data_IF_240591528956
#
_entry.id   IF_240591528956
#
_cell.length_a   1.000
_cell.length_b   1.000
_cell.length_c   1.000
_cell.angle_alpha   90.00
_cell.angle_beta   90.00
_cell.angle_gamma   90.00
#
_symmetry.space_group_name_H-M   'P 1'
#
loop_
_entity.id
_entity.type
_entity.pdbx_description
1 polymer ?
#
# COMPACT_ATOMS: atom_id res chain seq x y z
N UNK A 1 31.32 53.87 -24.32
CA UNK A 1 32.58 52.44 -24.75
C UNK A 1 32.57 51.49 -24.06
N UNK A 2 31.31 50.67 -24.16
CA UNK A 2 31.35 49.71 -24.74
C UNK A 2 32.60 48.71 -24.39
N UNK A 3 32.19 47.55 -23.96
CA UNK A 3 32.66 46.15 -23.99
C UNK A 3 31.60 45.31 -23.98
N UNK A 4 31.20 44.70 -25.15
CA UNK A 4 30.19 43.73 -24.61
C UNK A 4 30.53 42.40 -23.60
N UNK A 5 29.36 41.98 -23.01
CA UNK A 5 28.91 41.01 -22.77
C UNK A 5 28.11 40.52 -23.34
N UNK A 6 28.49 39.24 -24.17
CA UNK A 6 27.34 38.09 -24.54
C UNK A 6 26.62 37.04 -23.91
N UNK A 7 25.53 37.32 -23.96
CA UNK A 7 24.43 36.42 -22.79
C UNK A 7 24.77 35.52 -23.95
N UNK A 8 25.20 34.25 -23.53
CA UNK A 8 25.27 33.11 -23.41
C UNK A 8 23.24 32.90 -23.50
N UNK A 9 22.66 32.48 -24.24
CA UNK A 9 21.29 32.07 -24.17
C UNK A 9 21.19 30.60 -23.40
N UNK A 10 21.30 30.24 -22.59
CA UNK A 10 21.10 29.07 -21.53
C UNK A 10 19.72 28.43 -22.51
N UNK A 11 19.78 27.53 -23.44
CA UNK A 11 18.80 26.74 -23.91
C UNK A 11 18.04 26.69 -22.78
N UNK A 12 16.13 26.22 -23.03
CA UNK A 12 15.90 26.16 -22.01
C UNK A 12 15.67 24.47 -21.97
N UNK A 13 16.63 23.37 -21.35
CA UNK A 13 16.41 22.25 -21.06
C UNK A 13 15.03 21.63 -20.82
N UNK A 14 14.82 20.23 -21.47
CA UNK A 14 13.27 20.33 -21.49
C UNK A 14 12.47 20.12 -20.12
N UNK A 15 11.37 20.78 -20.01
CA UNK A 15 9.83 21.14 -19.43
C UNK A 15 9.75 19.63 -18.84
N UNK A 16 10.53 19.22 -17.47
CA UNK A 16 10.05 17.78 -17.56
C UNK A 16 10.00 17.65 -15.93
N UNK A 17 10.08 18.59 -15.11
CA UNK A 17 9.63 18.28 -13.91
C UNK A 17 8.10 17.84 -13.49
N UNK A 18 7.37 16.71 -13.96
CA UNK A 18 6.73 16.30 -13.69
C UNK A 18 6.30 16.19 -11.73
N UNK A 19 5.29 16.15 -11.22
CA UNK A 19 5.73 16.10 -9.71
C UNK A 19 5.75 14.40 -9.19
N UNK A 20 7.02 14.34 -8.48
CA UNK A 20 7.54 13.40 -8.29
C UNK A 20 6.18 11.65 -8.35
N UNK A 21 4.76 12.53 -7.62
CA UNK A 21 3.64 11.46 -7.61
C UNK A 21 3.40 10.88 -8.92
N UNK A 22 3.05 12.35 -10.00
CA UNK A 22 3.04 11.82 -11.13
C UNK A 22 3.57 10.61 -11.90
N UNK A 23 4.97 11.22 -11.46
CA UNK A 23 5.70 10.15 -12.23
C UNK A 23 5.64 8.66 -11.52
N UNK A 24 5.49 8.23 -10.24
CA UNK A 24 5.51 7.34 -9.45
C UNK A 24 4.34 6.32 -10.30
N UNK A 25 3.00 7.34 -10.51
CA UNK A 25 1.68 6.43 -11.16
C UNK A 25 1.59 6.20 -12.55
N UNK A 26 2.72 6.67 -12.97
CA UNK A 26 3.39 6.45 -15.14
C UNK A 26 3.90 5.27 -14.54
N UNK A 27 4.69 5.03 -13.50
CA UNK A 27 5.59 3.85 -13.26
C UNK A 27 4.43 2.63 -13.12
N UNK A 28 3.78 2.92 -12.34
CA UNK A 28 2.90 1.79 -11.73
C UNK A 28 2.40 1.10 -13.34
N UNK A 29 1.62 2.05 -14.00
CA UNK A 29 0.80 2.19 -15.60
C UNK A 29 1.60 1.08 -16.54
N UNK A 30 2.63 1.95 -16.80
CA UNK A 30 4.29 1.24 -17.37
C UNK A 30 4.49 -0.32 -16.93
N UNK A 31 4.29 -0.41 -15.58
CA UNK A 31 4.54 -1.76 -15.46
C UNK A 31 4.05 -2.71 -15.85
N UNK A 32 2.23 -2.13 -15.81
CA UNK A 32 1.40 -3.46 -16.03
C UNK A 32 1.24 -3.49 -17.86
N UNK A 33 1.24 -2.22 -18.61
CA UNK A 33 1.87 -2.39 -19.92
C UNK A 33 2.80 -3.04 -20.45
N UNK A 34 3.94 -3.01 -19.54
CA UNK A 34 5.04 -4.04 -20.02
C UNK A 34 4.38 -5.37 -19.88
N UNK A 35 3.56 -5.86 -18.77
CA UNK A 35 3.16 -6.97 -18.86
C UNK A 35 2.17 -7.50 -20.19
N UNK A 36 1.28 -6.41 -20.33
CA UNK A 36 0.46 -6.71 -21.31
C UNK A 36 1.14 -6.47 -22.83
N UNK A 37 2.18 -5.72 -22.90
CA UNK A 37 3.10 -5.82 -24.28
C UNK A 37 3.67 -7.52 -24.68
N UNK A 38 4.12 -7.97 -23.03
CA UNK A 38 4.38 -8.94 -23.03
C UNK A 38 3.65 -10.23 -23.20
N UNK A 39 2.63 -10.01 -23.02
CA UNK A 39 1.70 -11.16 -23.54
C UNK A 39 1.50 -11.19 -24.37
N UNK A 40 1.10 -9.80 -25.39
CA UNK A 40 0.94 -9.33 -26.73
C UNK A 40 2.43 -10.31 -27.87
N UNK A 41 3.43 -9.97 -27.28
CA UNK A 41 4.77 -10.40 -27.40
C UNK A 41 5.06 -12.15 -28.15
N UNK A 42 4.44 -12.13 -26.71
CA UNK A 42 4.42 -14.06 -26.86
C UNK A 42 3.63 -14.76 -27.56
N UNK A 43 2.47 -13.85 -27.71
CA UNK A 43 1.21 -14.48 -28.55
C UNK A 43 1.78 -14.55 -30.14
N UNK A 44 2.25 -13.43 -30.31
CA UNK A 44 2.83 -13.15 -31.56
C UNK A 44 3.79 -14.12 -32.25
N UNK A 45 4.95 -14.58 -31.41
CA UNK A 45 5.85 -15.26 -31.64
C UNK A 45 4.81 -16.45 -32.19
N UNK A 46 4.01 -17.14 -31.69
CA UNK A 46 3.35 -18.78 -32.47
C UNK A 46 2.46 -18.25 -32.90
N UNK A 47 1.39 -17.30 -33.18
CA UNK A 47 0.29 -17.39 -33.95
C UNK A 47 0.38 -16.17 -35.14
N UNK A 48 1.47 -15.14 -35.22
CA UNK A 48 1.96 -14.29 -36.40
C UNK A 48 2.71 -15.06 -37.22
N UNK A 49 2.91 -14.72 -38.63
CA UNK A 49 3.51 -14.97 -39.72
C UNK A 49 5.35 -14.74 -39.36
N UNK A 50 5.88 -15.18 -39.70
CA UNK A 50 7.75 -14.42 -39.26
C UNK A 50 8.19 -13.65 -40.24
N UNK A 51 7.42 -13.12 -41.00
CA UNK A 51 7.99 -11.95 -41.66
C UNK A 51 7.13 -10.57 -41.14
N UNK A 52 6.55 -10.87 -40.12
CA UNK A 52 5.90 -9.76 -39.70
C UNK A 52 5.69 -9.54 -38.21
N UNK A 53 6.00 -11.07 -37.17
CA UNK A 53 5.94 -10.66 -35.49
C UNK A 53 7.26 -10.16 -35.44
N UNK A 54 8.42 -10.46 -35.95
CA UNK A 54 9.62 -9.53 -35.65
C UNK A 54 9.34 -7.66 -35.51
N UNK A 55 8.55 -7.44 -36.68
CA UNK A 55 8.21 -6.48 -36.90
C UNK A 55 7.22 -5.72 -35.70
N UNK A 56 6.67 -6.31 -35.62
CA UNK A 56 5.01 -5.85 -34.63
C UNK A 56 6.08 -5.91 -33.22
N UNK A 57 6.61 -7.02 -32.78
CA UNK A 57 7.06 -7.02 -31.42
C UNK A 57 8.28 -5.72 -31.18
N UNK A 58 9.17 -5.34 -32.33
CA UNK A 58 10.37 -4.30 -32.32
C UNK A 58 9.33 -3.07 -32.00
N UNK A 59 8.35 -2.69 -32.67
CA UNK A 59 7.53 -1.27 -32.46
C UNK A 59 7.05 -1.23 -31.25
N UNK A 60 6.26 -2.56 -30.61
CA UNK A 60 6.20 -2.47 -29.40
C UNK A 60 7.11 -2.57 -28.30
N UNK A 61 8.02 -2.80 -28.50
CA UNK A 61 9.25 -2.60 -26.76
C UNK A 61 10.03 -1.21 -27.33
N UNK A 62 9.77 -0.41 -28.69
CA UNK A 62 10.70 0.81 -29.02
C UNK A 62 9.47 1.71 -28.55
N UNK A 63 7.91 1.74 -28.26
CA UNK A 63 7.35 2.41 -27.97
C UNK A 63 7.43 2.21 -26.41
N UNK A 64 7.53 1.07 -25.84
CA UNK A 64 7.51 0.98 -24.51
C UNK A 64 8.96 2.12 -24.34
N UNK A 65 10.03 1.47 -24.63
CA UNK A 65 11.33 2.43 -24.40
C UNK A 65 11.44 3.35 -24.39
N UNK A 66 10.49 4.09 -25.07
CA UNK A 66 10.26 5.94 -25.65
C UNK A 66 9.51 6.40 -24.21
N UNK A 67 8.33 5.14 -23.94
CA UNK A 67 8.01 5.74 -22.69
C UNK A 67 8.53 5.78 -21.71
N UNK A 68 9.41 4.55 -21.01
CA UNK A 68 10.43 4.36 -20.00
C UNK A 68 11.50 6.00 -19.51
N UNK A 69 11.82 6.43 -20.97
CA UNK A 69 12.97 7.25 -21.40
C UNK A 69 12.26 8.45 -20.80
N UNK A 70 11.27 8.73 -20.81
CA UNK A 70 10.13 9.94 -21.01
C UNK A 70 10.13 10.03 -19.39
N UNK A 71 10.29 8.93 -18.53
CA UNK A 71 10.07 8.82 -17.13
C UNK A 71 11.80 8.69 -16.42
N UNK A 72 12.75 9.14 -17.50
CA UNK A 72 14.43 8.99 -16.80
C UNK A 72 14.48 7.74 -16.63
N UNK A 73 13.88 6.86 -17.03
CA UNK A 73 14.03 4.94 -16.57
C UNK A 73 14.65 4.79 -17.55
N UNK A 74 15.93 3.82 -17.85
CA UNK A 74 16.45 3.18 -18.35
C UNK A 74 16.04 1.53 -18.35
N UNK A 75 15.27 0.96 -18.94
CA UNK A 75 15.42 -0.43 -18.72
C UNK A 75 15.97 -1.54 -19.57
N UNK A 76 17.10 -1.88 -19.22
CA UNK A 76 17.96 -2.75 -19.71
C UNK A 76 17.60 -4.04 -20.25
N UNK A 77 16.50 -4.51 -19.57
CA UNK A 77 15.27 -5.95 -20.37
C UNK A 77 14.94 -5.37 -21.62
N UNK A 78 14.46 -4.52 -21.74
CA UNK A 78 13.98 -4.03 -22.58
C UNK A 78 14.89 -3.84 -23.79
N UNK A 79 16.25 -3.13 -24.04
CA UNK A 79 16.76 -2.72 -24.82
C UNK A 79 17.56 -4.10 -25.01
N UNK A 80 17.65 -4.82 -24.17
CA UNK A 80 18.24 -6.39 -24.51
C UNK A 80 17.23 -7.12 -25.39
N UNK A 81 16.05 -6.91 -25.64
CA UNK A 81 14.68 -6.81 -26.23
C UNK A 81 14.38 -6.52 -27.76
N UNK A 82 14.72 -5.68 -27.67
CA UNK A 82 14.80 -4.77 -28.75
C UNK A 82 15.78 -5.03 -29.70
N UNK A 83 17.44 -5.75 -29.08
CA UNK A 83 18.79 -6.02 -30.01
C UNK A 83 17.92 -7.53 -30.39
N UNK A 84 17.74 -7.99 -29.56
CA UNK A 84 16.76 -9.33 -30.24
C UNK A 84 15.97 -9.33 -31.18
N UNK A 85 14.86 -8.69 -31.14
CA UNK A 85 14.03 -8.18 -32.42
C UNK A 85 14.90 -7.89 -33.62
N UNK A 86 16.04 -7.42 -33.31
CA UNK A 86 16.50 -6.63 -34.41
C UNK A 86 17.44 -7.60 -35.01
N UNK A 87 17.89 -8.54 -34.25
CA UNK A 87 18.64 -9.97 -34.61
C UNK A 87 18.03 -10.88 -35.92
N UNK A 88 16.84 -11.21 -35.08
CA UNK A 88 15.92 -11.89 -35.83
C UNK A 88 15.30 -11.20 -37.01
N UNK A 89 15.27 -9.76 -37.00
CA UNK A 89 14.31 -9.49 -38.25
C UNK A 89 15.59 -9.43 -39.04
N UNK A 90 17.29 -9.12 -38.77
CA UNK A 90 18.39 -9.29 -39.68
C UNK A 90 18.24 -10.45 -40.56
N UNK A 91 18.41 -11.85 -40.22
CA UNK A 91 18.21 -13.01 -39.84
C UNK A 91 17.44 -13.44 -41.06
N UNK A 92 16.02 -12.56 -40.66
CA UNK A 92 15.11 -13.10 -41.58
C UNK A 92 14.91 -12.35 -42.91
N UNK A 93 15.51 -11.01 -42.91
CA UNK A 93 15.77 -10.63 -44.39
C UNK A 93 17.14 -10.63 -45.29
N UNK A 94 18.10 -11.81 -44.62
CA UNK A 94 19.10 -12.35 -45.08
C UNK A 94 18.67 -13.50 -45.84
N UNK A 95 17.54 -14.00 -45.75
CA UNK A 95 17.01 -15.04 -46.18
C UNK A 95 17.37 -16.60 -45.76
N UNK A 96 17.31 -16.39 -44.54
CA UNK A 96 17.91 -17.48 -44.04
C UNK A 96 16.58 -18.79 -43.99
N UNK A 97 16.93 -20.09 -44.32
CA UNK A 97 15.10 -21.29 -44.92
C UNK A 97 14.77 -21.00 -43.21
N UNK A 98 13.38 -21.03 -44.05
CA UNK A 98 12.38 -21.47 -43.13
C UNK A 98 12.06 -22.48 -42.01
N UNK A 99 13.04 -23.22 -42.64
CA UNK A 99 12.89 -24.70 -41.66
C UNK A 99 13.62 -24.08 -40.42
N UNK A 100 14.12 -23.08 -39.69
CA UNK A 100 14.67 -22.50 -39.08
C UNK A 100 12.88 -22.17 -37.53
N UNK A 101 11.74 -22.01 -38.06
CA UNK A 101 10.69 -21.58 -37.56
C UNK A 101 10.64 -22.11 -36.15
N UNK A 102 10.77 -23.52 -36.19
CA UNK A 102 9.75 -24.62 -35.27
C UNK A 102 11.30 -23.89 -33.85
N UNK A 103 12.41 -23.54 -34.25
CA UNK A 103 13.68 -23.21 -33.03
C UNK A 103 13.34 -21.91 -33.18
N UNK A 104 12.95 -21.24 -33.33
CA UNK A 104 12.69 -19.70 -32.82
C UNK A 104 12.05 -19.15 -31.84
N UNK A 105 11.46 -19.63 -31.49
CA UNK A 105 10.38 -20.24 -29.65
C UNK A 105 11.88 -20.53 -28.73
N UNK A 106 12.18 -21.55 -28.87
CA UNK A 106 13.11 -22.04 -27.86
C UNK A 106 14.66 -21.08 -28.42
N UNK A 107 14.79 -20.48 -29.03
CA UNK A 107 15.94 -19.47 -28.78
C UNK A 107 15.72 -18.26 -28.28
N UNK A 108 14.66 -17.35 -28.55
CA UNK A 108 14.01 -16.24 -27.91
C UNK A 108 13.93 -16.31 -26.44
N UNK A 109 13.21 -17.88 -25.81
CA UNK A 109 13.44 -17.98 -24.46
C UNK A 109 14.76 -18.30 -24.18
N UNK A 110 15.74 -19.38 -24.69
CA UNK A 110 17.46 -19.09 -24.56
C UNK A 110 17.98 -18.21 -24.03
N UNK A 111 17.25 -16.44 -24.90
CA UNK A 111 17.91 -15.45 -24.70
C UNK A 111 17.36 -14.75 -23.58
N UNK A 112 16.45 -14.74 -23.43
CA UNK A 112 15.37 -14.51 -22.23
C UNK A 112 16.14 -14.69 -20.86
N UNK A 113 16.31 -15.82 -21.02
CA UNK A 113 16.92 -16.95 -19.97
C UNK A 113 18.19 -15.92 -19.54
N UNK A 114 19.27 -16.30 -20.41
CA UNK A 114 20.48 -15.52 -20.65
C UNK A 114 20.07 -13.98 -19.93
N UNK A 115 19.87 -13.49 -20.65
CA UNK A 115 19.45 -12.05 -20.23
C UNK A 115 19.09 -11.60 -18.91
N UNK A 116 17.82 -12.18 -18.41
CA UNK A 116 17.73 -12.71 -16.70
C UNK A 116 18.79 -13.22 -15.93
N UNK A 117 19.48 -14.20 -16.51
CA UNK A 117 20.56 -14.64 -15.58
C UNK A 117 21.83 -13.41 -15.59
N UNK A 118 21.96 -13.00 -16.59
CA UNK A 118 22.70 -11.72 -16.38
C UNK A 118 22.54 -10.44 -15.63
N UNK A 119 21.38 -10.36 -15.57
CA UNK A 119 21.23 -9.24 -14.89
C UNK A 119 21.17 -9.48 -13.25
N UNK A 120 20.77 -10.88 -12.79
CA UNK A 120 20.61 -11.41 -11.41
C UNK A 120 21.98 -11.09 -11.03
N UNK A 121 23.12 -11.61 -12.23
CA UNK A 121 24.27 -12.02 -11.44
C UNK A 121 25.34 -10.96 -11.63
N UNK A 122 25.14 -9.37 -12.04
CA UNK A 122 25.52 -8.07 -12.07
C UNK A 122 24.38 -7.60 -10.53
N UNK A 123 23.81 -8.52 -9.87
CA UNK A 123 22.97 -8.17 -8.78
C UNK A 123 21.99 -6.76 -9.18
N UNK A 124 21.37 -6.82 -9.96
CA UNK A 124 20.55 -5.71 -10.84
C UNK A 124 19.03 -6.67 -11.40
N UNK A 125 18.32 -6.85 -10.07
CA UNK A 125 16.69 -7.76 -10.90
C UNK A 125 16.17 -6.98 -11.66
N UNK A 126 15.69 -7.34 -12.87
CA UNK A 126 15.20 -6.33 -13.75
C UNK A 126 13.91 -5.82 -14.03
N UNK A 127 13.43 -6.84 -13.05
CA UNK A 127 11.96 -6.11 -12.35
C UNK A 127 11.94 -4.41 -11.55
N UNK A 128 13.23 -4.27 -11.37
CA UNK A 128 13.66 -2.90 -10.54
C UNK A 128 13.09 -1.42 -11.47
N UNK A 129 12.83 -1.44 -12.60
CA UNK A 129 12.05 -0.77 -13.85
C UNK A 129 11.00 -0.21 -13.14
N UNK A 130 10.08 -1.03 -12.48
CA UNK A 130 8.33 -1.00 -11.94
C UNK A 130 8.56 -0.18 -10.77
N UNK A 131 9.74 0.16 -10.06
CA UNK A 131 9.81 1.08 -9.07
C UNK A 131 10.59 2.17 -8.42
N UNK A 132 10.43 3.12 -8.31
CA UNK A 132 11.41 4.20 -8.45
C UNK A 132 12.10 4.15 -7.02
N UNK A 133 13.05 3.72 -6.86
CA UNK A 133 13.91 4.30 -5.86
C UNK A 133 13.87 3.39 -4.50
N UNK A 134 12.84 2.39 -4.44
CA UNK A 134 12.50 2.06 -3.08
C UNK A 134 13.14 0.86 -2.50
N UNK A 135 14.12 1.07 -2.13
CA UNK A 135 15.04 0.00 -1.85
C UNK A 135 14.20 -1.66 -0.91
N UNK A 136 13.24 -0.62 0.20
CA UNK A 136 12.23 -1.69 0.68
C UNK A 136 11.63 -2.52 0.24
N UNK A 137 11.48 -2.62 -1.45
CA UNK A 137 10.28 -3.80 -2.17
C UNK A 137 11.77 -4.31 -3.08
N UNK A 138 13.09 -4.48 -2.46
CA UNK A 138 13.84 -4.82 -3.61
C UNK A 138 13.84 -6.70 -3.45
N UNK A 139 13.41 -7.51 -2.44
CA UNK A 139 13.32 -8.44 -2.44
C UNK A 139 12.32 -8.77 -2.72
N UNK A 140 10.96 -8.44 -2.75
CA UNK A 140 10.06 -8.56 -3.54
C UNK A 140 10.78 -8.87 -5.56
N UNK A 141 11.61 -7.24 -6.05
CA UNK A 141 12.22 -7.55 -7.08
C UNK A 141 13.20 -8.90 -7.52
N UNK A 142 14.06 -8.95 -6.48
CA UNK A 142 14.50 -10.34 -6.73
C UNK A 142 13.61 -11.65 -6.61
N UNK A 143 12.87 -11.97 -5.98
CA UNK A 143 11.54 -13.17 -6.36
C UNK A 143 11.53 -13.50 -7.27
N UNK A 144 11.11 -11.77 -7.80
CA UNK A 144 9.95 -12.20 -9.07
C UNK A 144 10.84 -12.12 -10.51
N UNK A 145 12.29 -11.73 -10.44
CA UNK A 145 13.15 -11.91 -11.12
C UNK A 145 13.94 -13.15 -11.30
N UNK A 146 13.83 -13.99 -10.52
CA UNK A 146 14.47 -15.79 -9.96
C UNK A 146 13.27 -16.59 -10.71
N UNK A 147 11.96 -16.53 -10.19
CA UNK A 147 10.82 -16.26 -10.86
C UNK A 147 10.59 -16.51 -12.42
N UNK A 148 10.93 -15.46 -12.72
CA UNK A 148 11.02 -15.15 -14.48
C UNK A 148 11.82 -16.05 -14.95
N UNK A 149 13.01 -15.91 -14.50
CA UNK A 149 14.83 -17.13 -15.31
C UNK A 149 13.90 -18.50 -14.79
N UNK A 150 13.38 -18.74 -13.87
CA UNK A 150 13.20 -20.10 -13.85
C UNK A 150 12.18 -20.49 -14.44
N UNK A 151 11.06 -19.74 -15.06
CA UNK A 151 10.44 -19.90 -15.85
C UNK A 151 10.67 -19.80 -17.62
N UNK A 152 12.12 -18.68 -17.89
CA UNK A 152 12.38 -18.77 -19.10
C UNK A 152 13.28 -20.33 -19.42
N UNK A 153 14.12 -20.69 -18.55
CA UNK A 153 14.81 -21.71 -18.21
C UNK A 153 13.76 -22.81 -18.85
N UNK A 154 12.92 -22.90 -18.09
CA UNK A 154 12.04 -24.46 -18.20
C UNK A 154 11.05 -23.99 -19.32
N UNK A 155 10.47 -22.84 -19.87
CA UNK A 155 10.39 -22.68 -21.39
C UNK A 155 10.76 -22.98 -22.62
N UNK A 156 12.07 -22.32 -22.52
CA UNK A 156 12.98 -22.88 -23.03
C UNK A 156 13.71 -24.37 -23.33
N UNK A 157 13.91 -25.14 -22.40
CA UNK A 157 13.85 -26.64 -22.25
C UNK A 157 12.61 -27.36 -22.63
N UNK A 158 11.17 -26.95 -22.25
CA UNK A 158 10.02 -27.21 -23.19
C UNK A 158 9.83 -26.76 -24.82
N UNK A 159 10.57 -26.01 -24.72
CA UNK A 159 10.12 -26.13 -26.24
C UNK A 159 11.20 -26.52 -26.98
N UNK A 160 12.70 -26.47 -26.31
CA UNK A 160 13.03 -27.87 -27.15
C UNK A 160 12.54 -29.09 -27.34
N UNK A 161 12.02 -29.90 -26.38
CA UNK A 161 11.54 -31.43 -25.41
C UNK A 161 10.24 -31.42 -26.98
N UNK A 162 9.58 -30.70 -26.82
CA UNK A 162 8.31 -31.18 -27.19
C UNK A 162 7.76 -30.46 -28.81
N UNK A 163 9.08 -30.54 -29.21
CA UNK A 163 8.70 -30.78 -30.92
C UNK A 163 8.88 -31.73 -31.56
N UNK A 164 8.18 -32.09 -32.15
CA UNK A 164 7.06 -31.37 -32.82
C UNK A 164 5.47 -31.23 -32.21
N UNK A 165 5.32 -31.85 -30.89
CA UNK A 165 4.35 -32.13 -30.39
C UNK A 165 3.66 -30.32 -30.11
N UNK A 166 2.02 -30.19 -30.39
CA UNK A 166 1.76 -29.16 -30.16
C UNK A 166 1.75 -28.43 -28.76
N UNK A 167 2.33 -29.16 -27.54
CA UNK A 167 2.52 -29.22 -26.10
C UNK A 167 3.79 -28.49 -26.25
N UNK A 168 4.65 -27.63 -27.38
CA UNK A 168 6.15 -26.61 -27.76
C UNK A 168 5.11 -25.81 -28.12
N UNK A 169 4.15 -25.52 -28.02
CA UNK A 169 3.45 -23.73 -28.12
C UNK A 169 2.73 -23.86 -26.94
N UNK A 170 1.44 -24.86 -26.05
CA UNK A 170 1.02 -24.72 -25.37
C UNK A 170 1.76 -24.51 -23.86
N UNK A 171 2.57 -25.13 -23.80
CA UNK A 171 3.32 -25.38 -22.07
C UNK A 171 4.02 -24.33 -22.37
N UNK A 172 5.52 -23.65 -22.93
CA UNK A 172 5.85 -22.56 -23.13
C UNK A 172 4.95 -21.12 -22.50
N UNK A 173 4.16 -21.02 -23.58
CA UNK A 173 3.51 -19.90 -23.49
C UNK A 173 2.42 -20.02 -22.28
N UNK A 174 1.89 -21.14 -21.44
CA UNK A 174 1.55 -21.32 -20.33
C UNK A 174 2.04 -20.47 -19.41
N UNK A 175 3.54 -21.23 -19.23
CA UNK A 175 4.31 -20.94 -18.33
C UNK A 175 4.54 -18.85 -18.53
N UNK A 176 4.79 -18.72 -19.34
CA UNK A 176 4.59 -17.12 -19.28
C UNK A 176 3.54 -16.36 -18.57
N UNK A 177 2.65 -16.84 -19.28
CA UNK A 177 0.99 -16.36 -18.78
C UNK A 177 0.79 -16.99 -17.42
N UNK A 178 1.79 -17.58 -16.79
CA UNK A 178 2.20 -18.09 -15.29
C UNK A 178 2.51 -16.87 -14.81
N UNK A 179 3.78 -16.75 -15.29
CA UNK A 179 4.52 -15.64 -14.96
C UNK A 179 4.32 -14.57 -14.92
N UNK A 180 3.38 -13.67 -15.88
CA UNK A 180 2.33 -12.56 -15.92
C UNK A 180 1.44 -12.03 -14.58
N UNK A 181 0.70 -13.43 -14.28
CA UNK A 181 0.22 -13.36 -13.63
C UNK A 181 0.30 -13.41 -12.03
N UNK A 182 1.82 -14.25 -12.05
CA UNK A 182 2.76 -14.20 -10.56
C UNK A 182 2.73 -12.78 -10.08
N UNK A 183 3.85 -12.52 -11.02
CA UNK A 183 4.07 -10.98 -11.31
C UNK A 183 3.10 -9.70 -10.62
N UNK A 184 1.46 -9.50 -11.25
CA UNK A 184 0.78 -8.95 -10.63
C UNK A 184 0.03 -9.52 -9.52
N UNK A 185 0.22 -10.74 -8.91
CA UNK A 185 -0.18 -11.20 -7.48
C UNK A 185 1.07 -10.86 -7.00
N UNK A 186 1.91 -10.85 -6.94
CA UNK A 186 3.10 -10.58 -6.13
C UNK A 186 3.34 -8.88 -5.95
N UNK A 187 3.16 -8.31 -6.78
CA UNK A 187 3.29 -6.67 -6.63
C UNK A 187 1.79 -6.12 -5.94
N UNK A 188 0.83 -6.63 -6.30
CA UNK A 188 -0.08 -5.97 -5.75
C UNK A 188 -1.39 -6.75 -4.66
N UNK A 189 -1.17 -7.90 -4.31
CA UNK A 189 -2.14 -8.96 -3.57
C UNK A 189 -1.34 -9.65 -2.70
N UNK A 190 0.21 -10.12 -3.00
CA UNK A 190 1.49 -11.07 -1.71
C UNK A 190 1.20 -10.12 -0.92
N UNK A 191 1.63 -10.67 0.55
CA UNK A 191 2.36 -10.62 1.98
C UNK A 191 3.67 -11.11 2.02
N UNK A 192 4.66 -10.22 1.37
CA UNK A 192 5.75 -11.01 1.50
C UNK A 192 5.94 -11.81 2.70
N UNK A 193 7.17 -13.10 3.35
CA UNK A 193 6.98 -12.91 4.47
C UNK A 193 8.00 -12.41 5.38
N UNK A 194 8.70 -11.59 4.70
CA UNK A 194 9.61 -10.86 5.27
C UNK A 194 8.83 -9.60 5.51
N UNK A 195 7.85 -9.05 4.88
CA UNK A 195 6.89 -8.15 5.30
C UNK A 195 5.89 -8.25 5.93
N UNK A 196 5.69 -9.72 6.28
CA UNK A 196 4.36 -9.92 7.14
C UNK A 196 4.21 -8.51 8.71
N UNK A 197 3.08 -8.21 9.24
CA UNK A 197 3.27 -8.10 10.35
C UNK A 197 3.78 -9.05 11.45
N UNK A 198 4.91 -8.08 11.40
CA UNK A 198 5.26 -8.50 13.09
C UNK A 198 4.41 -8.39 14.50
N UNK A 199 4.25 -9.78 15.07
CA UNK A 199 3.83 -10.04 16.26
C UNK A 199 4.28 -8.94 17.60
N UNK A 200 5.49 -9.12 17.38
CA UNK A 200 6.11 -8.30 18.49
C UNK A 200 7.38 -7.51 17.42
N UNK A 201 7.69 -6.08 17.78
CA UNK A 201 8.65 -5.45 16.97
C UNK A 201 9.19 -4.60 18.15
N UNK A 202 10.27 -4.29 18.54
CA UNK A 202 11.22 -3.09 19.40
C UNK A 202 11.17 -1.54 18.45
N UNK A 203 10.85 -0.64 19.15
CA UNK A 203 11.05 0.35 18.79
C UNK A 203 11.71 1.53 20.13
N UNK A 204 12.91 2.41 20.05
CA UNK A 204 13.47 2.74 21.03
C UNK A 204 12.75 2.61 22.24
N UNK A 205 13.46 1.73 22.84
CA UNK A 205 13.62 0.25 23.60
C UNK A 205 12.12 0.28 24.34
N UNK A 206 11.18 0.36 23.85
CA UNK A 206 10.17 -0.16 23.73
C UNK A 206 9.54 -1.42 23.11
N UNK A 207 9.01 -2.91 23.59
CA UNK A 207 8.10 -3.63 22.96
C UNK A 207 7.02 -3.46 22.52
N UNK A 208 6.64 -3.75 21.13
CA UNK A 208 5.33 -3.30 21.11
C UNK A 208 4.46 -5.09 20.43
N UNK A 209 3.47 -5.63 21.11
CA UNK A 209 2.99 -6.39 20.63
C UNK A 209 1.55 -6.40 20.33
N UNK A 210 1.25 -7.01 19.02
CA UNK A 210 -0.15 -7.67 18.93
C UNK A 210 -0.76 -8.75 19.97
N UNK A 211 -2.02 -8.64 20.22
CA UNK A 211 -2.62 -9.50 21.68
C UNK A 211 -3.05 -10.42 20.65
N UNK A 212 -3.10 -11.74 20.47
CA UNK A 212 -3.28 -12.86 20.22
C UNK A 212 -4.80 -13.19 20.86
N UNK A 213 -6.01 -13.91 20.25
CA UNK A 213 -7.42 -14.57 20.76
C UNK A 213 -7.24 -15.04 22.22
N UNK A 214 -6.00 -15.99 22.18
CA UNK A 214 -5.76 -16.91 22.95
C UNK A 214 -4.76 -16.29 24.20
N UNK A 215 -4.22 -15.31 24.13
CA UNK A 215 -3.70 -14.32 24.93
C UNK A 215 -3.97 -13.75 25.79
N UNK A 216 -4.61 -15.05 27.00
CA UNK A 216 -5.24 -14.45 28.11
C UNK A 216 -4.73 -13.37 28.94
N UNK A 217 -3.22 -13.33 29.25
CA UNK A 217 -2.88 -12.60 30.16
C UNK A 217 -2.43 -10.82 29.57
N UNK A 218 -2.32 -11.02 28.08
CA UNK A 218 -1.75 -9.74 27.48
C UNK A 218 -2.88 -9.13 27.83
N UNK A 219 -4.12 -10.21 27.17
CA UNK A 219 -5.51 -9.45 27.02
C UNK A 219 -5.89 -8.56 28.45
N UNK A 220 -5.66 -9.11 29.39
CA UNK A 220 -6.15 -8.54 30.64
C UNK A 220 -5.11 -7.84 30.94
N UNK A 221 -3.54 -7.89 30.19
CA UNK A 221 -2.94 -6.38 30.95
C UNK A 221 -2.93 -4.82 29.83
N UNK A 222 -3.52 -4.91 28.67
CA UNK A 222 -4.24 -4.34 27.99
C UNK A 222 -5.53 -3.88 28.96
N UNK A 223 -6.44 -4.11 29.37
CA UNK A 223 -7.66 -3.80 29.67
C UNK A 223 -7.20 -3.40 31.19
N UNK A 224 -6.61 -3.46 32.04
CA UNK A 224 -6.40 -3.42 33.12
C UNK A 224 -5.35 -2.28 32.67
N UNK A 225 -4.43 -1.50 32.00
CA UNK A 225 -3.94 -0.65 32.04
C UNK A 225 -4.70 0.65 31.48
N UNK A 226 -5.69 0.13 30.45
CA UNK A 226 -6.44 1.24 29.63
C UNK A 226 -7.58 1.65 30.85
N UNK A 227 -8.34 0.72 32.00
CA UNK A 227 -9.26 1.18 32.50
C UNK A 227 -8.51 1.89 33.69
N UNK A 228 -7.34 1.99 34.29
CA UNK A 228 -6.69 2.54 34.53
C UNK A 228 -6.38 3.85 34.82
N UNK A 229 -6.35 4.22 33.73
CA UNK A 229 -5.45 5.23 32.94
C UNK A 229 -7.24 6.19 32.87
N UNK A 230 -8.24 4.96 32.13
CA UNK A 230 -9.96 6.15 31.98
C UNK A 230 -9.62 6.59 33.46
N UNK A 231 -9.92 5.87 34.81
CA UNK A 231 -10.20 6.08 35.85
C UNK A 231 -9.72 7.30 36.28
N UNK A 232 -8.26 7.16 35.54
CA UNK A 232 -7.26 8.81 36.18
C UNK A 232 -7.97 10.26 35.94
N UNK A 233 -8.60 10.03 34.16
CA UNK A 233 -9.01 10.77 33.62
C UNK A 233 -10.45 10.90 33.86
N UNK A 234 -11.21 10.37 34.05
CA UNK A 234 -12.25 10.30 34.99
C UNK A 234 -12.40 11.17 36.17
N UNK A 235 -11.48 10.54 37.33
CA UNK A 235 -11.70 11.36 38.20
C UNK A 235 -11.18 12.99 38.16
N UNK A 236 -10.36 13.35 36.99
CA UNK A 236 -10.56 14.53 36.42
C UNK A 236 -11.03 15.35 36.32
N UNK A 237 -11.93 14.77 35.19
CA UNK A 237 -12.87 15.74 34.90
C UNK A 237 -14.39 15.49 34.94
N UNK A 238 -14.58 14.67 35.56
CA UNK A 238 -15.99 14.15 35.72
C UNK A 238 -16.49 15.26 37.18
N UNK A 239 -17.80 15.73 37.18
CA UNK A 239 -18.34 16.64 37.34
C UNK A 239 -19.50 16.24 38.57
N UNK A 240 -19.80 14.49 37.91
CA UNK A 240 -20.76 13.59 38.62
C UNK A 240 -20.73 13.09 40.42
N UNK A 241 -19.22 13.32 40.81
CA UNK A 241 -19.23 12.54 41.85
C UNK A 241 -19.98 11.16 42.02
N UNK A 242 -20.02 10.41 40.81
CA UNK A 242 -20.18 8.54 40.64
C UNK A 242 -19.23 7.90 40.68
N UNK A 243 -18.25 7.08 41.55
CA UNK A 243 -17.51 6.57 41.49
C UNK A 243 -18.00 5.46 40.89
N UNK A 244 -17.94 4.88 39.25
CA UNK A 244 -17.99 3.67 39.01
C UNK A 244 -16.85 2.59 39.36
N UNK A 245 -17.66 1.50 39.32
CA UNK A 245 -16.34 0.45 39.85
C UNK A 245 -15.14 -0.24 38.71
N UNK A 246 -14.13 -0.40 38.83
CA UNK A 246 -13.29 -0.85 37.95
C UNK A 246 -13.84 -1.94 37.12
N UNK A 247 -14.13 -2.80 38.11
CA UNK A 247 -15.25 -4.20 37.50
C UNK A 247 -16.01 -4.17 36.76
N UNK A 248 -17.41 -2.88 36.62
CA UNK A 248 -18.47 -2.69 36.17
C UNK A 248 -17.78 -2.24 34.51
N UNK A 249 -16.79 -1.25 35.04
CA UNK A 249 -16.11 -0.87 33.17
C UNK A 249 -15.21 -1.72 32.58
N UNK A 250 -14.67 -2.54 33.07
CA UNK A 250 -14.06 -3.44 32.78
C UNK A 250 -14.78 -4.39 31.47
N UNK A 251 -15.80 -4.89 32.91
CA UNK A 251 -17.49 -5.83 31.91
C UNK A 251 -17.72 -5.21 30.86
N UNK A 252 -17.95 -4.17 30.85
CA UNK A 252 -18.86 -3.39 29.69
C UNK A 252 -18.16 -2.96 28.70
N UNK A 253 -16.81 -3.06 28.37
CA UNK A 253 -15.55 -2.73 27.54
C UNK A 253 -15.54 -4.10 27.02
N UNK A 254 -15.97 -5.25 27.84
CA UNK A 254 -15.50 -6.75 27.21
C UNK A 254 -16.61 -7.12 26.47
N UNK A 255 -17.83 -6.40 27.16
CA UNK A 255 -19.43 -6.92 26.26
C UNK A 255 -19.12 -6.07 25.20
N UNK A 256 -19.21 -4.90 25.08
CA UNK A 256 -18.77 -4.06 23.61
C UNK A 256 -17.59 -4.59 22.50
N UNK A 257 -16.53 -5.23 23.13
CA UNK A 257 -15.80 -5.83 22.38
C UNK A 257 -16.40 -6.93 22.09
N UNK A 258 -17.00 -7.97 22.45
CA UNK A 258 -17.54 -9.93 22.62
C UNK A 258 -18.11 -9.70 21.11
N UNK A 259 -19.26 -8.64 20.78
CA UNK A 259 -19.72 -8.05 19.84
C UNK A 259 -19.00 -8.32 18.54
N UNK A 260 -17.84 -7.71 18.67
CA UNK A 260 -16.55 -7.82 17.33
C UNK A 260 -15.17 -8.26 17.13
N UNK A 261 -15.24 -9.57 18.00
CA UNK A 261 -14.05 -10.38 18.80
C UNK A 261 -13.21 -10.33 17.20
N UNK A 262 -13.51 -11.20 15.80
CA UNK A 262 -13.28 -11.03 14.24
C UNK A 262 -12.66 -9.90 13.87
N UNK A 263 -13.34 -8.79 14.58
CA UNK A 263 -12.88 -7.80 13.54
C UNK A 263 -12.38 -6.45 14.81
N UNK A 264 -12.09 -6.70 15.78
CA UNK A 264 -10.94 -6.03 16.64
C UNK A 264 -9.71 -6.52 16.88
N UNK A 265 -8.71 -5.94 16.69
CA UNK A 265 -6.93 -6.20 17.29
C UNK A 265 -6.60 -5.68 17.65
N UNK A 266 -5.63 -5.94 19.14
CA UNK A 266 -5.28 -5.24 20.17
C UNK A 266 -3.77 -4.70 20.15
N UNK A 267 -3.06 -4.02 20.11
CA UNK A 267 -2.05 -3.67 20.70
C UNK A 267 -1.60 -3.62 21.97
N UNK A 268 -0.18 -4.16 22.30
CA UNK A 268 0.02 -3.08 23.95
C UNK A 268 1.17 -3.14 23.89
N UNK A 269 1.93 -2.35 24.36
CA UNK A 269 3.25 -1.73 24.56
C UNK A 269 3.74 -1.76 25.70
N UNK A 270 5.19 -2.91 25.85
CA UNK A 270 6.11 -2.80 27.43
C UNK A 270 7.30 -1.97 27.40
N UNK A 271 7.45 -1.59 28.47
CA UNK A 271 8.77 -1.37 28.91
C UNK A 271 8.89 -2.14 30.07
N UNK A 272 10.20 -3.22 29.29
CA UNK A 272 10.62 -4.98 29.93
C UNK A 272 9.21 -5.52 29.83
N UNK A 273 8.70 -5.77 30.87
CA UNK A 273 7.27 -6.35 31.61
C UNK A 273 6.75 -5.70 31.88
N UNK A 274 6.25 -4.01 31.76
CA UNK A 274 5.55 -3.22 32.70
C UNK A 274 4.76 -3.21 31.05
N UNK A 275 3.14 -3.24 31.10
CA UNK A 275 2.59 -2.72 30.17
C UNK A 275 2.50 -1.05 30.26
N UNK A 276 2.64 0.05 29.21
CA UNK A 276 3.03 1.23 29.09
C UNK A 276 2.19 2.07 28.38
N UNK A 277 1.12 1.34 27.49
CA UNK A 277 0.30 1.75 26.46
C UNK A 277 -0.53 0.76 25.48
N UNK A 278 -1.39 1.03 25.12
CA UNK A 278 -2.61 0.33 24.35
C UNK A 278 -2.87 1.12 23.27
N UNK A 279 -3.47 0.28 22.51
CA UNK A 279 -4.48 0.96 21.01
C UNK A 279 -5.11 -0.71 20.35
N UNK A 280 -5.79 -0.34 20.11
CA UNK A 280 -6.96 -1.22 19.37
C UNK A 280 -7.02 -0.60 17.90
N UNK A 281 -7.53 -1.63 16.98
CA UNK A 281 -7.87 -1.55 15.49
C UNK A 281 -9.46 -1.85 15.43
N UNK A 282 -10.13 -1.04 14.98
CA UNK A 282 -11.71 -2.34 14.24
C UNK A 282 -11.92 -1.81 13.40
N UNK A 283 -12.19 -3.20 12.73
CA UNK A 283 -12.73 -3.42 11.01
C UNK A 283 -14.19 -2.83 10.95
N UNK A 284 -14.19 -2.45 10.01
CA UNK A 284 -15.78 -2.22 9.77
C UNK A 284 -16.54 -3.42 9.64
N UNK A 285 -17.83 -3.64 10.86
CA UNK A 285 -18.36 -5.02 10.89
C UNK A 285 -19.90 -4.15 9.88
N UNK A 286 -19.81 -5.97 9.30
CA UNK A 286 -21.21 -5.96 8.50
C UNK A 286 -22.90 -5.63 8.99
N UNK A 287 -22.36 -5.79 9.81
CA UNK A 287 -24.16 -5.45 10.63
C UNK A 287 -24.38 -4.29 11.63
N UNK A 288 -22.83 -3.80 12.66
CA UNK A 288 -22.86 -2.90 13.39
C UNK A 288 -21.97 -2.05 13.12
N UNK A 289 -21.15 -2.28 11.82
CA UNK A 289 -20.66 -0.79 11.58
C UNK A 289 -19.00 -0.36 12.81
N UNK A 290 -18.43 0.76 12.44
CA UNK A 290 -17.40 0.53 13.22
C UNK A 290 -18.02 1.08 14.44
N UNK A 291 -17.12 1.25 15.57
CA UNK A 291 -17.57 1.13 16.96
C UNK A 291 -17.76 2.72 16.84
N UNK A 292 -17.03 3.93 16.10
CA UNK A 292 -17.39 4.41 16.23
C UNK A 292 -19.26 5.56 15.65
N UNK A 293 -19.24 4.54 15.17
CA UNK A 293 -20.50 5.30 14.55
C UNK A 293 -21.94 4.66 15.41
N UNK A 294 -21.75 3.61 16.23
CA UNK A 294 -22.58 3.62 17.25
C UNK A 294 -22.34 4.10 18.40
N UNK A 295 -21.69 4.96 19.08
CA UNK A 295 -21.63 6.40 19.71
C UNK A 295 -21.67 7.03 19.42
N UNK A 296 -21.36 8.28 18.24
CA UNK A 296 -22.12 9.40 18.06
C UNK A 296 -23.44 9.31 17.24
N UNK A 297 -23.85 7.95 16.72
CA UNK A 297 -24.71 8.30 15.59
C UNK A 297 -24.55 8.81 13.91
N UNK A 298 -23.23 9.33 14.24
CA UNK A 298 -22.79 9.59 12.53
C UNK A 298 -22.71 8.17 11.64
N UNK A 299 -22.78 8.08 10.81
CA UNK A 299 -22.84 7.16 10.06
C UNK A 299 -21.73 7.36 8.72
N UNK A 300 -20.88 6.44 8.72
CA UNK A 300 -19.81 6.67 7.83
C UNK A 300 -20.27 6.20 6.10
N UNK A 301 -21.11 5.52 5.79
CA UNK A 301 -21.63 5.06 4.57
C UNK A 301 -21.25 5.94 3.24
N UNK A 302 -21.28 7.38 3.76
CA UNK A 302 -21.07 8.20 2.42
C UNK A 302 -19.53 7.85 2.27
N UNK A 303 -18.60 7.89 3.29
CA UNK A 303 -17.35 7.83 3.24
C UNK A 303 -16.56 6.37 2.79
N UNK A 304 -17.80 5.36 3.03
CA UNK A 304 -17.43 3.48 2.74
C UNK A 304 -17.72 3.61 0.81
N UNK A 305 -18.15 4.27 0.50
CA UNK A 305 -18.29 4.25 -0.81
C UNK A 305 -17.01 4.79 -1.34
N UNK A 306 -15.69 5.71 -0.73
CA UNK A 306 -14.51 5.82 -1.45
C UNK A 306 -13.61 4.64 -1.11
N UNK A 307 -13.70 4.16 -0.15
CA UNK A 307 -12.80 2.42 0.03
C UNK A 307 -13.24 2.37 1.59
N UNK A 308 -12.29 0.98 2.01
CA UNK A 308 -12.35 0.45 2.95
C UNK A 308 -12.14 1.73 3.91
N UNK A 309 -12.47 1.28 5.21
CA UNK A 309 -12.49 2.21 6.29
C UNK A 309 -11.64 1.38 7.23
N UNK A 310 -11.80 1.69 8.63
CA UNK A 310 -11.11 0.73 9.67
C UNK A 310 -10.96 2.36 10.65
N UNK A 311 -10.70 1.67 11.93
CA UNK A 311 -10.90 2.57 13.17
C UNK A 311 -9.94 2.67 14.20
N UNK A 312 -9.48 3.51 14.54
CA UNK A 312 -8.20 3.64 15.96
C UNK A 312 -9.17 3.54 17.16
N UNK A 313 -8.89 3.05 18.20
CA UNK A 313 -9.81 3.41 19.26
C UNK A 313 -8.65 2.96 20.80
N UNK A 314 -9.55 3.00 21.97
CA UNK A 314 -8.52 2.47 22.99
C UNK A 314 -7.10 2.74 22.88
N UNK A 315 -6.83 4.12 22.30
CA UNK A 315 -5.10 4.44 22.54
C UNK A 315 -5.43 5.64 23.91
N UNK A 316 -4.40 4.52 24.99
CA UNK A 316 -3.92 5.01 26.21
C UNK A 316 -2.73 4.58 26.41
N UNK A 317 -1.94 5.77 27.48
CA UNK A 317 -0.53 5.43 27.80
C UNK A 317 -0.43 5.62 29.24
N UNK A 318 0.61 5.10 29.92
CA UNK A 318 0.58 4.83 30.99
C UNK A 318 0.94 6.55 31.47
N UNK A 319 0.97 6.88 32.94
CA UNK A 319 1.00 8.45 33.31
C UNK A 319 2.17 8.91 32.83
N UNK A 320 3.28 8.28 33.69
CA UNK A 320 4.60 8.45 33.15
C UNK A 320 5.17 8.49 31.83
N UNK A 321 4.44 8.40 30.83
CA UNK A 321 5.01 8.11 29.49
C UNK A 321 4.01 8.93 28.29
N UNK A 322 2.73 9.85 28.73
CA UNK A 322 1.68 10.41 28.46
C UNK A 322 2.23 11.62 27.22
N UNK A 323 3.65 11.63 26.96
CA UNK A 323 4.36 12.57 26.13
C UNK A 323 5.75 12.01 25.66
N UNK A 324 5.93 10.72 25.86
CA UNK A 324 6.57 10.36 25.12
C UNK A 324 6.57 10.02 23.59
N UNK A 325 6.93 10.81 22.65
CA UNK A 325 6.80 10.71 21.39
C UNK A 325 7.23 9.19 20.83
N UNK A 326 7.96 9.00 21.17
CA UNK A 326 7.93 7.29 20.29
C UNK A 326 7.12 6.04 20.81
N UNK A 327 6.49 6.38 22.30
CA UNK A 327 5.52 5.16 22.79
C UNK A 327 4.53 5.49 21.69
N UNK A 328 3.96 7.23 21.45
CA UNK A 328 2.57 7.53 20.86
C UNK A 328 2.95 7.21 19.29
N UNK A 329 3.83 7.13 18.43
CA UNK A 329 4.40 6.94 17.33
C UNK A 329 4.48 5.41 17.16
N UNK A 330 5.02 4.84 18.09
CA UNK A 330 4.76 3.20 17.73
C UNK A 330 3.75 2.27 17.99
N UNK A 331 2.63 2.78 18.72
CA UNK A 331 1.49 2.25 18.83
C UNK A 331 0.52 3.14 17.43
N UNK A 332 0.70 3.96 17.24
CA UNK A 332 0.50 4.62 15.50
C UNK A 332 0.71 3.95 14.70
N UNK A 333 1.62 3.51 14.39
CA UNK A 333 2.39 2.23 13.72
C UNK A 333 2.26 1.02 13.62
N UNK A 334 1.84 0.66 15.23
CA UNK A 334 1.32 -0.70 15.15
C UNK A 334 -0.54 -0.80 14.28
N UNK A 335 -1.47 0.10 14.78
CA UNK A 335 -1.94 0.45 14.27
C UNK A 335 -2.47 0.66 12.63
N UNK A 336 -1.59 1.56 11.90
CA UNK A 336 -1.19 2.05 10.71
C UNK A 336 -0.69 1.16 9.66
N UNK A 337 0.31 -0.14 10.42
CA UNK A 337 0.59 -0.98 9.69
C UNK A 337 -0.47 -2.31 9.74
N UNK A 338 -1.45 -2.58 10.37
CA UNK A 338 -2.34 -3.49 10.82
C UNK A 338 -3.28 -2.85 9.55
N UNK A 339 -3.80 -1.63 9.50
CA UNK A 339 -5.12 -0.86 8.99
C UNK A 339 -4.45 -1.32 6.99
N UNK A 340 -3.45 -0.56 6.57
CA UNK A 340 -2.72 -1.33 5.32
C UNK A 340 -2.39 -2.39 5.05
N UNK A 341 -2.42 -3.13 5.77
CA UNK A 341 -2.14 -4.57 5.75
C UNK A 341 -3.42 -5.27 5.50
N UNK A 342 -4.76 -4.57 5.76
CA UNK A 342 -6.41 -4.90 5.53
C UNK A 342 -6.71 -3.80 3.94
N UNK A 343 -6.03 -3.14 3.77
CA UNK A 343 -6.19 -2.60 2.40
C UNK A 343 -7.12 -1.24 3.25
N UNK A 344 -7.33 -0.88 4.17
CA UNK A 344 -7.41 0.07 4.57
C UNK A 344 -7.31 1.79 4.25
N UNK A 345 -7.67 2.24 3.67
CA UNK A 345 -7.43 4.03 2.99
C UNK A 345 -8.29 5.07 3.80
N UNK A 346 -9.03 4.38 4.78
CA UNK A 346 -9.79 5.78 5.42
C UNK A 346 -9.65 5.67 7.05
N UNK A 347 -9.25 6.23 7.75
CA UNK A 347 -9.51 5.87 8.97
C UNK A 347 -10.08 6.77 9.85
N UNK A 348 -11.00 6.31 10.96
CA UNK A 348 -11.83 6.93 11.13
C UNK A 348 -11.37 6.54 13.09
N UNK A 349 -11.71 7.81 13.87
CA UNK A 349 -11.67 7.84 15.43
C UNK A 349 -12.49 8.71 16.15
N UNK A 350 -12.44 8.41 17.96
CA UNK A 350 -12.43 9.14 18.30
C UNK A 350 -11.95 9.82 19.32
N UNK A 351 -11.50 11.21 19.74
CA UNK A 351 -10.54 12.05 20.40
C UNK A 351 -11.64 12.57 21.56
N UNK A 352 -11.21 12.52 22.91
CA UNK A 352 -11.71 13.92 23.62
C UNK A 352 -11.52 15.15 23.40
N UNK A 353 -12.38 16.21 23.52
CA UNK A 353 -11.97 17.57 22.95
C UNK A 353 -10.74 17.92 23.50
N UNK A 354 -10.17 17.53 24.72
CA UNK A 354 -8.61 18.16 25.23
C UNK A 354 -7.24 17.27 24.44
N UNK A 355 -8.09 16.39 23.65
CA UNK A 355 -7.38 15.38 23.36
C UNK A 355 -6.73 15.90 21.38
N UNK A 356 -7.94 16.76 21.11
CA UNK A 356 -8.08 16.97 19.16
C UNK A 356 -6.56 17.00 18.75
N UNK A 357 -5.95 18.14 19.40
CA UNK A 357 -4.78 18.42 19.19
C UNK A 357 -3.34 17.60 18.96
N UNK A 358 -3.06 16.64 19.36
CA UNK A 358 -2.49 15.41 19.65
C UNK A 358 -2.98 15.16 18.32
N UNK A 359 -4.31 14.66 18.12
CA UNK A 359 -4.56 13.38 16.81
C UNK A 359 -4.96 14.25 15.44
N UNK A 360 -4.42 15.22 15.70
CA UNK A 360 -4.22 16.51 14.61
C UNK A 360 -3.16 16.46 13.99
N UNK A 361 -2.01 16.12 15.13
CA UNK A 361 -0.12 16.19 14.78
C UNK A 361 -0.15 14.73 14.29
N UNK A 362 -1.17 13.92 14.06
CA UNK A 362 -0.99 12.30 13.40
C UNK A 362 -1.86 12.17 12.24
N UNK A 363 -2.32 13.59 11.58
CA UNK A 363 -2.49 13.52 10.06
C UNK A 363 -4.62 13.76 10.80
N UNK A 364 -4.88 13.14 11.97
CA UNK A 364 -6.45 13.27 11.75
C UNK A 364 -7.11 14.79 11.71
N UNK A 365 -8.59 15.12 11.21
CA UNK A 365 -9.03 15.77 10.90
C UNK A 365 -10.44 15.42 11.86
N UNK A 366 -10.95 16.63 12.46
CA UNK A 366 -12.58 16.64 13.30
C UNK A 366 -13.19 16.69 12.12
N UNK A 367 -14.43 15.81 12.18
CA UNK A 367 -15.72 15.94 11.69
C UNK A 367 -16.61 16.46 11.87
N UNK A 368 -16.37 17.31 12.32
CA UNK A 368 -18.00 18.15 12.99
C UNK A 368 -17.17 19.57 13.59
N UNK A 369 -17.19 20.62 13.57
CA UNK A 369 -16.86 21.78 14.09
C UNK A 369 -16.75 21.69 15.71
N UNK A 370 -18.27 21.21 16.39
CA UNK A 370 -18.15 21.10 17.89
C UNK A 370 -18.16 19.66 18.49
N UNK A 371 -17.78 19.93 19.12
CA UNK A 371 -17.73 18.17 19.74
C UNK A 371 -19.24 18.07 20.53
N UNK A 372 -19.35 16.75 20.12
CA UNK A 372 -20.51 15.89 20.56
C UNK A 372 -20.62 16.02 22.25
N UNK A 373 -22.12 16.15 22.98
CA UNK A 373 -21.67 15.59 24.08
C UNK A 373 -22.11 13.66 23.95
N UNK A 374 -21.32 13.52 24.77
CA UNK A 374 -21.86 11.92 24.64
C UNK A 374 -23.33 11.67 25.64
N UNK A 375 -23.81 10.60 25.08
CA UNK A 375 -25.15 9.89 25.24
C UNK A 375 -24.93 9.83 26.81
N UNK A 376 -25.64 10.24 27.78
CA UNK A 376 -25.60 9.71 29.63
C UNK A 376 -25.42 8.33 29.76
N UNK A 377 -25.59 7.61 28.36
CA UNK A 377 -26.06 6.43 28.92
C UNK A 377 -24.31 5.63 28.55
N UNK A 378 -23.81 6.24 27.92
CA UNK A 378 -22.25 5.62 27.69
C UNK A 378 -21.46 5.98 28.57
N UNK A 379 -20.35 4.67 29.04
CA UNK A 379 -19.61 4.96 29.92
C UNK A 379 -18.66 6.33 29.82
N UNK A 380 -18.11 6.79 29.21
CA UNK A 380 -16.92 7.89 29.10
C UNK A 380 -17.41 8.98 30.25
N UNK A 381 -16.41 9.97 30.47
CA UNK A 381 -16.69 10.80 31.47
C UNK A 381 -17.88 11.65 31.30
N UNK A 382 -18.69 11.71 32.22
CA UNK A 382 -20.18 12.43 32.04
C UNK A 382 -19.43 13.85 32.24
N UNK A 383 -20.77 14.28 31.08
CA UNK A 383 -20.33 15.83 30.64
C UNK A 383 -18.95 15.85 29.99
N UNK A 384 -18.11 14.94 29.58
CA UNK A 384 -17.37 14.92 28.70
C UNK A 384 -17.56 15.17 26.77
N UNK A 385 -17.12 15.59 26.08
CA UNK A 385 -17.17 16.09 24.75
C UNK A 385 -16.52 15.60 24.14
N UNK A 386 -16.81 15.14 23.22
CA UNK A 386 -15.74 14.12 22.13
C UNK A 386 -16.05 14.58 20.45
N UNK A 387 -14.85 14.45 19.96
CA UNK A 387 -14.34 14.73 18.43
C UNK A 387 -14.53 13.66 17.52
N UNK A 388 -15.48 12.96 16.59
CA UNK A 388 -15.32 12.44 15.87
C UNK A 388 -14.16 13.12 15.17
N UNK A 389 -13.41 11.81 14.68
CA UNK A 389 -12.04 12.68 13.46
C UNK A 389 -11.73 11.14 12.33
N UNK A 390 -11.39 11.82 11.27
CA UNK A 390 -10.89 11.25 10.24
C UNK A 390 -9.56 11.27 9.86
N UNK A 391 -8.80 10.37 9.11
CA UNK A 391 -7.56 10.45 8.53
C UNK A 391 -7.78 10.11 7.25
N UNK A 392 -7.08 10.34 6.29
CA UNK A 392 -7.05 9.99 4.61
C UNK A 392 -5.92 9.67 4.97
N UNK A 393 -5.85 8.22 4.99
CA UNK A 393 -4.77 7.06 4.69
C UNK A 393 -4.04 7.16 3.24
N UNK A 394 -5.36 7.44 2.39
CA UNK A 394 -4.40 7.73 0.97
C UNK A 394 -3.91 8.51 0.71
N UNK A 395 -4.57 9.80 1.15
CA UNK A 395 -3.48 11.02 0.99
C UNK A 395 -2.41 10.93 1.65
N UNK A 396 -2.10 10.60 2.73
CA UNK A 396 -0.70 10.52 3.15
C UNK A 396 0.30 9.33 2.69
N UNK A 397 -0.42 8.47 2.13
CA UNK A 397 0.47 7.79 1.04
C UNK A 397 1.04 8.40 -0.80
N UNK A 398 -0.03 9.27 -1.15
CA UNK A 398 0.66 9.36 -2.23
C UNK A 398 1.22 11.07 -2.31
N UNK A 399 0.67 11.54 -1.40
CA UNK A 399 1.07 13.08 -0.97
C UNK A 399 2.18 13.51 0.43
N UNK A 400 3.58 13.01 0.06
CA UNK A 400 4.37 13.23 1.18
C UNK A 400 5.18 14.19 0.65
N UNK A 401 4.69 15.26 1.18
CA UNK A 401 4.88 16.67 1.05
C UNK A 401 4.55 17.76 2.01
N UNK A 402 4.78 19.46 2.13
CA UNK A 402 4.68 20.74 2.88
C UNK A 402 3.03 20.72 2.51
N UNK A 403 2.53 20.05 1.55
CA UNK A 403 1.24 20.56 0.87
C UNK A 403 0.06 19.81 1.00
N UNK A 404 0.29 19.10 2.37
CA UNK A 404 -0.96 17.71 2.90
C UNK A 404 -0.45 18.21 4.67
N UNK A 405 -1.66 19.51 4.38
CA UNK A 405 -1.20 19.42 6.17
C UNK A 405 -1.42 18.84 7.37
N UNK A 406 -0.71 18.39 7.89
CA UNK A 406 -0.46 17.43 8.72
C UNK A 406 0.40 16.44 8.59
N UNK A 407 0.78 15.66 7.38
CA UNK A 407 1.31 14.05 7.20
C UNK A 407 3.24 14.21 7.33
N UNK A 408 3.72 14.50 8.92
CA UNK A 408 5.02 14.62 8.61
C UNK A 408 5.51 13.05 9.13
N UNK A 409 4.22 12.37 9.17
CA UNK A 409 4.54 11.22 9.97
C UNK A 409 4.60 9.71 9.00
N UNK A 410 4.75 10.14 7.13
CA UNK A 410 4.87 8.96 6.63
C UNK A 410 6.07 7.83 7.08
N UNK A 411 6.91 8.21 7.66
CA UNK A 411 8.02 7.25 8.29
C UNK A 411 7.38 6.27 9.30
N UNK A 412 6.34 6.50 9.42
CA UNK A 412 5.56 5.42 10.82
C UNK A 412 5.02 4.10 9.84
N UNK A 413 4.69 4.89 8.50
CA UNK A 413 3.84 3.18 7.63
C UNK A 413 5.32 2.36 7.06
N UNK A 414 4.29 1.25 7.14
CA UNK A 414 5.43 0.21 6.84
C UNK A 414 5.34 0.84 4.99
N UNK A 415 6.51 0.36 5.03
CA UNK A 415 6.83 1.16 3.35
C UNK A 415 6.57 0.05 1.69
N UNK A 416 6.19 -1.36 2.49
CA UNK A 416 5.59 -2.73 1.35
C UNK A 416 4.29 -2.17 1.30
N UNK A 417 3.45 -1.81 2.80
CA UNK A 417 2.12 -2.24 2.31
C UNK A 417 1.62 -0.74 1.73
N UNK A 418 2.32 0.84 1.95
CA UNK A 418 2.10 1.95 1.74
C UNK A 418 2.21 1.30 0.00
N UNK A 419 3.27 0.66 -0.58
CA UNK A 419 3.70 1.01 -1.71
C UNK A 419 2.85 0.02 -2.62
N UNK A 420 2.19 -1.29 -2.07
CA UNK A 420 1.09 -2.13 -2.55
C UNK A 420 -0.42 -1.35 -2.63
N UNK A 421 -0.93 -0.65 -1.44
CA UNK A 421 -1.84 0.31 -1.39
C UNK A 421 -1.62 1.46 -2.79
N UNK A 422 -0.50 2.10 -2.77
CA UNK A 422 -0.63 2.68 -3.75
C UNK A 422 -0.66 2.55 -4.76
N UNK A 423 0.06 1.47 -5.23
CA UNK A 423 -0.51 0.96 -6.53
C UNK A 423 -1.66 0.49 -7.27
N UNK A 424 -2.48 -0.36 -5.85
CA UNK A 424 -4.16 -0.72 -6.25
C UNK A 424 -4.84 0.63 -6.44
N UNK A 425 -4.72 1.45 -5.87
CA UNK A 425 -5.15 3.02 -6.20
C UNK A 425 -4.96 3.98 -7.25
N UNK A 426 -3.60 3.40 -7.81
CA UNK A 426 -3.39 4.10 -9.29
C UNK A 426 -4.28 2.89 -10.58
N UNK A 427 -4.21 1.92 -9.73
CA UNK A 427 -5.13 1.40 -11.03
C UNK A 427 -6.64 1.17 -10.86
N UNK A 428 -7.21 1.55 -9.68
CA UNK A 428 -8.36 1.51 -9.18
C UNK A 428 -8.47 3.02 -9.98
N UNK A 429 -7.93 4.48 -9.88
CA UNK A 429 -8.04 5.34 -10.78
C UNK A 429 -8.24 5.40 -12.00
N UNK A 430 -6.99 4.62 -12.84
CA UNK A 430 -7.23 4.76 -14.07
C UNK A 430 -8.21 4.17 -14.82
N UNK A 431 -8.91 3.05 -13.79
CA UNK A 431 -10.18 2.38 -14.61
C UNK A 431 -11.55 3.35 -14.20
N UNK A 432 -11.33 3.69 -12.95
CA UNK A 432 -12.61 4.53 -12.86
C UNK A 432 -12.84 5.67 -13.08
N UNK A 433 -12.20 6.03 -14.68
CA UNK A 433 -12.77 7.30 -15.47
C UNK A 433 -12.72 8.08 -15.66
N UNK A 434 -12.43 8.97 -13.93
CA UNK A 434 -12.77 10.75 -13.65
C UNK A 434 -13.56 10.55 -12.93
N UNK A 435 -13.83 9.36 -11.86
CA UNK A 435 -14.72 9.80 -10.26
C UNK A 435 -13.40 10.04 -9.75
N UNK A 436 -12.87 10.82 -9.38
CA UNK A 436 -11.92 11.42 -8.32
C UNK A 436 -11.67 10.48 -7.32
N UNK A 437 -10.34 9.90 -7.26
CA UNK A 437 -9.95 9.12 -6.40
C UNK A 437 -9.93 9.42 -4.84
N UNK A 438 -10.34 8.33 -4.33
CA UNK A 438 -9.82 8.48 -2.47
C UNK A 438 -8.77 9.24 -2.51
N UNK A 439 -7.71 9.36 -2.77
CA UNK A 439 -6.80 9.62 -2.90
C UNK A 439 -6.81 11.66 -3.11
N UNK A 440 -7.60 11.97 -3.94
CA UNK A 440 -7.95 13.35 -4.31
C UNK A 440 -8.81 13.73 -3.76
N UNK A 441 -9.52 12.95 -2.62
CA UNK A 441 -10.39 13.69 -1.53
C UNK A 441 -9.75 14.34 -0.33
N UNK A 442 -10.10 15.55 -0.50
CA UNK A 442 -9.41 16.22 0.74
C UNK A 442 -9.67 15.74 1.79
N UNK A 443 -9.70 16.24 2.99
CA UNK A 443 -10.26 15.80 4.43
C UNK A 443 -11.62 16.56 4.48
N UNK A 444 -11.28 17.84 4.03
CA UNK A 444 -12.58 18.56 4.30
C UNK A 444 -13.49 18.02 3.05
N UNK A 445 -13.57 17.75 2.05
CA UNK A 445 -14.37 17.02 1.44
C UNK A 445 -14.84 15.63 1.40
N UNK A 446 -14.44 14.95 2.84
CA UNK A 446 -14.29 13.89 3.62
C UNK A 446 -15.57 14.22 4.41
N UNK A 447 -15.18 15.47 4.73
CA UNK A 447 -15.98 16.00 5.96
C UNK A 447 -17.63 16.25 5.33
N UNK A 448 -17.60 17.03 4.31
CA UNK A 448 -18.89 17.42 3.84
C UNK A 448 -19.72 16.15 3.34
N UNK A 449 -18.73 15.33 2.34
CA UNK A 449 -19.91 14.17 2.19
C UNK A 449 -20.34 13.13 3.46
N UNK A 450 -19.57 13.64 4.43
CA UNK A 450 -20.78 12.97 5.90
C UNK A 450 -21.10 13.67 6.19
N UNK A 451 -21.32 15.29 6.07
CA UNK A 451 -22.36 15.89 6.56
C UNK A 451 -23.70 16.04 5.60
N UNK A 452 -23.47 15.95 4.44
CA UNK A 452 -24.95 15.25 3.60
C UNK A 452 -25.17 14.16 3.83
N UNK A 453 -24.27 13.22 3.89
CA UNK A 453 -25.02 12.11 4.26
C UNK A 453 -25.91 11.65 5.19
N UNK A 454 -25.73 12.57 6.29
CA UNK A 454 -26.41 12.66 7.17
C UNK A 454 -27.86 13.71 6.84
N UNK A 455 -27.73 14.39 6.30
CA UNK A 455 -29.24 15.11 5.98
C UNK A 455 -30.21 14.46 4.76
N UNK A 456 -29.55 12.78 4.45
CA UNK A 456 -30.57 12.55 3.42
C UNK A 456 -31.27 11.34 3.93
N UNK A 457 -33.19 11.63 3.92
CA UNK A 457 -33.84 11.00 5.27
C UNK A 457 -33.68 9.27 4.82
#
# INVERSE_FOLDING_TARGET
MSTGKGEIKEDPGPSEYSPPENRQKRVVLLMVGNLAIALISFFNVYFTPLKTFWLINLVLYLFLYWKYRRIGIRPNIIIGTIILYLLIGSITLAGIPVAWIAFIAPCIYSSFAVLAMVSIANRRPFTLAYTLGKEDTLALHWTTSILWTVLYITAAISSFIFIPHLSFILIPFGLMVIGIFSTLFFHFYSLWPISRLLETFEYNGHTFSRISPDDKKKAEDFYNLLIQQYLNEHRRYSKSGKALSLEEIKKKYKEGDEKRIPYIHRFIAYDRDKPIGTVCVYMDHPVWGLQSEEKSGVSCNSIKACGRIGEIGKFSTARNYRYNQALIKGLFKCALDYLLSQGVVIVASYSFDYTTAMWQRFGFMPLLETAIPHPENNMYIEGSQMMPMIMNLSRMIFYSGSDAGGTKDRHLLNSYYASRTFKRLVLKDFFSRGRSGVQDISENRLVKMLRKGQQAP
#
